data_IF_102369599367
#
_entry.id   IF_102369599367
#
_cell.length_a   1.000
_cell.length_b   1.000
_cell.length_c   1.000
_cell.angle_alpha   90.00
_cell.angle_beta   90.00
_cell.angle_gamma   90.00
#
_symmetry.space_group_name_H-M   'P 1'
#
loop_
_entity.id
_entity.type
_entity.pdbx_description
1 polymer ?
#
# COMPACT_ATOMS: atom_id res chain seq x y z
N UNK A 1 -32.15 1.99 -50.59
CA UNK A 1 -31.90 0.83 -51.10
C UNK A 1 -31.12 -0.51 -50.56
N UNK A 2 -32.03 -1.19 -50.41
CA UNK A 2 -30.77 -2.59 -50.28
C UNK A 2 -30.39 -3.01 -51.60
N UNK A 3 -28.88 -3.05 -52.04
CA UNK A 3 -28.41 -3.68 -52.91
C UNK A 3 -28.83 -4.73 -53.18
N UNK A 4 -29.71 -5.44 -54.11
CA UNK A 4 -30.02 -7.08 -54.45
C UNK A 4 -28.99 -8.26 -54.25
N UNK A 5 -28.86 -9.00 -53.44
CA UNK A 5 -27.84 -9.79 -53.06
C UNK A 5 -27.73 -10.50 -54.24
N UNK A 6 -26.86 -11.28 -54.58
CA UNK A 6 -26.07 -11.98 -55.38
C UNK A 6 -26.61 -12.97 -55.54
N UNK A 7 -27.20 -13.84 -56.18
CA UNK A 7 -28.03 -15.29 -56.43
C UNK A 7 -26.55 -16.07 -55.72
N UNK A 8 -26.88 -17.45 -54.86
CA UNK A 8 -26.17 -18.53 -54.40
C UNK A 8 -25.40 -19.29 -55.34
N UNK A 9 -26.05 -19.23 -56.80
CA UNK A 9 -25.31 -19.93 -57.73
C UNK A 9 -24.00 -19.04 -58.21
N UNK A 10 -24.18 -18.16 -58.69
CA UNK A 10 -23.25 -16.60 -59.11
C UNK A 10 -21.82 -17.11 -57.68
N UNK A 11 -22.40 -17.45 -56.96
CA UNK A 11 -21.37 -17.21 -55.71
C UNK A 11 -20.03 -18.64 -55.87
N UNK A 12 -21.45 -19.69 -56.04
CA UNK A 12 -20.92 -20.81 -56.18
C UNK A 12 -19.60 -21.08 -57.66
N UNK A 13 -20.31 -20.87 -58.35
CA UNK A 13 -19.24 -20.31 -60.06
C UNK A 13 -18.41 -19.45 -59.51
N UNK A 14 -18.09 -18.42 -59.00
CA UNK A 14 -17.02 -17.74 -58.28
C UNK A 14 -16.08 -18.53 -57.50
N UNK A 15 -16.32 -19.60 -56.42
CA UNK A 15 -15.94 -20.38 -55.57
C UNK A 15 -15.02 -21.52 -56.83
N UNK A 16 -16.09 -21.86 -57.33
CA UNK A 16 -15.41 -23.59 -58.43
C UNK A 16 -14.45 -22.23 -59.43
N UNK A 17 -14.56 -21.29 -59.64
CA UNK A 17 -13.38 -20.79 -60.86
C UNK A 17 -12.53 -21.12 -60.32
N UNK A 18 -12.49 -20.11 -58.77
CA UNK A 18 -10.97 -20.28 -57.91
C UNK A 18 -10.51 -21.28 -57.70
N UNK A 19 -11.44 -22.71 -57.12
CA UNK A 19 -10.99 -23.64 -57.34
C UNK A 19 -9.81 -24.61 -58.37
N UNK A 20 -10.45 -23.65 -59.62
CA UNK A 20 -9.32 -24.05 -60.97
C UNK A 20 -8.29 -23.59 -61.03
N UNK A 21 -7.93 -22.28 -60.00
CA UNK A 21 -6.96 -21.64 -59.52
C UNK A 21 -6.69 -20.45 -61.04
N UNK A 22 -7.62 -20.02 -61.24
CA UNK A 22 -8.15 -18.56 -61.77
C UNK A 22 -8.15 -17.43 -60.58
N UNK A 23 -7.34 -16.75 -61.56
CA UNK A 23 -6.83 -15.14 -60.59
C UNK A 23 -7.88 -14.43 -60.47
N UNK A 24 -8.30 -13.41 -59.29
CA UNK A 24 -9.25 -12.70 -58.84
C UNK A 24 -10.06 -11.93 -60.22
N UNK A 25 -9.05 -11.35 -60.81
CA UNK A 25 -9.54 -10.18 -61.83
C UNK A 25 -10.09 -11.06 -63.38
N UNK A 26 -9.37 -12.62 -63.23
CA UNK A 26 -9.56 -12.92 -64.49
C UNK A 26 -11.07 -14.28 -64.38
N UNK A 27 -11.89 -13.92 -62.96
CA UNK A 27 -13.20 -14.17 -62.41
C UNK A 27 -14.14 -13.07 -62.00
N UNK A 28 -13.17 -11.52 -61.93
CA UNK A 28 -14.01 -10.38 -62.53
C UNK A 28 -14.46 -10.44 -63.80
N UNK A 29 -13.61 -10.44 -64.47
CA UNK A 29 -14.26 -10.09 -66.10
C UNK A 29 -15.11 -11.15 -66.41
N UNK A 30 -14.76 -12.49 -66.36
CA UNK A 30 -15.90 -13.65 -66.59
C UNK A 30 -16.92 -13.69 -66.17
N UNK A 31 -17.26 -12.92 -65.06
CA UNK A 31 -18.79 -13.01 -64.60
C UNK A 31 -19.31 -11.97 -64.09
N UNK A 32 -18.35 -10.85 -65.10
CA UNK A 32 -18.76 -9.53 -64.62
C UNK A 32 -19.64 -8.96 -63.38
N UNK A 33 -18.49 -9.14 -62.27
CA UNK A 33 -18.88 -9.06 -61.37
C UNK A 33 -17.39 -8.43 -60.56
N UNK A 34 -17.96 -7.23 -59.80
CA UNK A 34 -16.69 -6.42 -58.78
C UNK A 34 -15.64 -7.39 -59.11
N UNK A 35 -14.40 -6.51 -58.45
CA UNK A 35 -13.16 -7.22 -57.93
C UNK A 35 -13.67 -7.07 -56.49
N UNK A 36 -13.92 -6.61 -56.05
CA UNK A 36 -13.87 -6.47 -54.47
C UNK A 36 -15.51 -7.51 -53.90
N UNK A 37 -16.05 -8.12 -55.13
CA UNK A 37 -17.14 -8.62 -54.29
C UNK A 37 -16.62 -10.24 -54.78
N UNK A 38 -15.94 -10.34 -55.60
CA UNK A 38 -15.07 -11.81 -56.27
C UNK A 38 -14.20 -12.17 -54.72
N UNK A 39 -13.54 -10.87 -54.61
CA UNK A 39 -12.52 -11.31 -52.91
C UNK A 39 -13.33 -11.30 -51.98
N UNK A 40 -14.41 -10.66 -51.44
CA UNK A 40 -15.47 -10.79 -50.51
C UNK A 40 -15.79 -12.08 -50.44
N UNK A 41 -16.39 -12.97 -51.59
CA UNK A 41 -17.06 -14.30 -51.66
C UNK A 41 -15.91 -15.18 -51.26
N UNK A 42 -14.73 -15.11 -52.01
CA UNK A 42 -13.85 -16.00 -51.55
C UNK A 42 -13.03 -15.84 -50.12
N UNK A 43 -12.85 -15.08 -49.64
CA UNK A 43 -12.50 -14.81 -48.47
C UNK A 43 -13.55 -15.14 -47.38
N UNK A 44 -14.56 -15.12 -47.75
CA UNK A 44 -16.02 -15.71 -46.96
C UNK A 44 -15.67 -17.25 -46.86
N UNK A 45 -15.75 -17.98 -48.06
CA UNK A 45 -15.95 -19.42 -48.61
C UNK A 45 -14.67 -19.76 -47.87
N UNK A 46 -13.19 -19.33 -48.05
CA UNK A 46 -11.77 -19.48 -47.20
C UNK A 46 -11.84 -19.58 -46.18
N UNK A 47 -12.88 -19.15 -45.39
CA UNK A 47 -13.27 -19.26 -43.23
C UNK A 47 -14.06 -20.22 -42.53
N UNK A 48 -15.47 -20.52 -43.77
CA UNK A 48 -16.72 -21.06 -43.51
C UNK A 48 -16.54 -21.93 -44.59
N UNK A 49 -15.82 -22.45 -45.57
CA UNK A 49 -16.39 -23.79 -46.52
C UNK A 49 -17.98 -23.85 -46.93
N UNK A 50 -18.37 -22.19 -46.78
CA UNK A 50 -19.64 -22.03 -47.39
C UNK A 50 -20.05 -20.62 -48.08
N UNK A 51 -20.39 -20.95 -49.21
CA UNK A 51 -20.91 -19.63 -49.71
C UNK A 51 -22.40 -19.42 -49.84
N UNK A 52 -23.05 -19.48 -48.89
CA UNK A 52 -24.25 -19.54 -48.02
C UNK A 52 -24.41 -18.12 -47.42
N UNK A 53 -25.40 -17.43 -47.08
CA UNK A 53 -25.45 -15.99 -46.42
C UNK A 53 -26.18 -16.82 -45.01
N UNK A 54 -24.63 -17.04 -44.13
CA UNK A 54 -24.80 -17.17 -43.05
C UNK A 54 -25.17 -16.19 -42.47
N UNK A 55 -26.13 -15.99 -41.39
CA UNK A 55 -27.17 -15.21 -40.42
C UNK A 55 -25.72 -14.49 -39.55
N UNK A 56 -26.18 -13.07 -39.05
CA UNK A 56 -25.06 -12.35 -38.83
C UNK A 56 -24.74 -12.79 -37.32
N UNK A 57 -23.51 -13.26 -36.73
CA UNK A 57 -23.26 -13.85 -35.41
C UNK A 57 -23.58 -12.20 -34.44
N UNK A 58 -24.80 -12.57 -33.74
CA UNK A 58 -24.95 -12.11 -32.49
C UNK A 58 -25.27 -10.12 -33.17
N UNK A 59 -24.96 -9.61 -31.77
CA UNK A 59 -25.99 -8.27 -31.60
C UNK A 59 -25.12 -7.34 -32.21
N UNK A 60 -25.36 -6.30 -33.82
CA UNK A 60 -24.56 -5.17 -33.90
C UNK A 60 -23.95 -4.53 -32.86
N UNK A 61 -22.50 -4.83 -33.45
CA UNK A 61 -21.34 -3.76 -32.40
C UNK A 61 -21.87 -2.35 -32.19
N UNK A 62 -21.97 -1.71 -30.71
CA UNK A 62 -22.57 -0.06 -30.37
C UNK A 62 -21.52 0.94 -31.28
N UNK A 63 -20.22 0.55 -31.69
CA UNK A 63 -19.20 0.99 -32.15
C UNK A 63 -18.75 0.86 -33.27
N UNK A 64 -18.64 1.61 -34.32
CA UNK A 64 -18.66 1.84 -35.82
C UNK A 64 -17.58 0.98 -36.13
N UNK A 65 -17.07 0.20 -36.87
CA UNK A 65 -15.34 0.22 -37.18
C UNK A 65 -14.15 1.43 -37.71
N UNK A 66 -14.91 2.30 -38.20
CA UNK A 66 -14.15 3.98 -38.07
C UNK A 66 -14.50 4.53 -36.70
N UNK A 67 -14.85 4.02 -36.43
CA UNK A 67 -14.46 4.67 -34.44
C UNK A 67 -13.58 3.94 -34.12
N UNK A 68 -13.79 2.97 -33.85
CA UNK A 68 -12.85 1.52 -33.16
C UNK A 68 -11.16 2.04 -33.71
N UNK A 69 -11.05 2.76 -34.63
CA UNK A 69 -9.65 3.20 -35.64
C UNK A 69 -9.44 4.31 -35.10
N UNK A 70 -10.07 5.44 -35.03
CA UNK A 70 -9.74 6.48 -34.30
C UNK A 70 -9.81 6.30 -32.76
N UNK A 71 -10.26 5.51 -32.42
CA UNK A 71 -9.91 5.39 -30.32
C UNK A 71 -8.77 4.39 -30.66
N UNK A 72 -8.11 3.16 -31.85
CA UNK A 72 -6.54 3.13 -31.39
C UNK A 72 -5.74 3.97 -32.25
N UNK A 73 -5.85 5.01 -33.06
CA UNK A 73 -5.10 6.22 -32.73
C UNK A 73 -4.82 6.97 -31.65
N UNK A 74 -6.20 7.84 -31.20
CA UNK A 74 -5.89 8.33 -29.86
C UNK A 74 -4.92 8.09 -28.67
N UNK A 75 -5.23 6.31 -29.08
CA UNK A 75 -4.33 6.05 -27.94
C UNK A 75 -2.71 5.90 -28.19
N UNK A 76 -2.74 5.46 -29.39
CA UNK A 76 -1.05 5.63 -29.62
C UNK A 76 -0.36 6.86 -29.84
N UNK A 77 -1.33 8.07 -29.71
CA UNK A 77 -0.74 9.46 -29.64
C UNK A 77 -0.77 9.66 -28.21
N UNK A 78 -2.02 9.78 -27.45
CA UNK A 78 -2.61 10.00 -26.20
C UNK A 78 -2.53 8.31 -25.03
N UNK A 79 -1.39 8.19 -25.00
CA UNK A 79 -1.21 6.81 -24.27
C UNK A 79 -1.95 6.49 -22.79
N UNK A 80 -1.91 7.81 -21.96
CA UNK A 80 -2.46 8.36 -21.13
C UNK A 80 -3.77 9.03 -20.29
N UNK A 81 -4.53 8.82 -21.72
CA UNK A 81 -5.91 9.82 -21.82
C UNK A 81 -6.88 8.73 -21.04
N UNK A 82 -7.78 9.26 -20.10
CA UNK A 82 -8.54 8.47 -19.76
C UNK A 82 -9.75 8.27 -19.91
N UNK A 83 -10.33 6.91 -19.60
CA UNK A 83 -11.97 6.32 -20.55
C UNK A 83 -12.73 7.04 -20.68
N UNK A 84 -12.45 8.49 -19.57
CA UNK A 84 -13.84 9.52 -19.55
C UNK A 84 -13.61 10.74 -20.97
N UNK A 85 -12.28 11.20 -20.80
CA UNK A 85 -11.60 11.45 -22.48
C UNK A 85 -12.11 11.02 -23.28
N UNK A 86 -11.42 10.09 -23.36
CA UNK A 86 -11.99 8.94 -24.74
C UNK A 86 -13.60 9.22 -25.18
N UNK A 87 -14.59 9.17 -24.07
CA UNK A 87 -15.58 9.11 -24.46
C UNK A 87 -16.26 10.45 -24.78
N UNK A 88 -15.31 11.30 -24.06
CA UNK A 88 -16.22 13.07 -24.61
C UNK A 88 -15.60 12.90 -26.13
N UNK A 89 -14.15 12.40 -26.20
CA UNK A 89 -13.78 12.67 -27.80
C UNK A 89 -14.82 11.50 -28.62
N UNK A 90 -15.45 10.58 -28.52
CA UNK A 90 -16.09 10.30 -29.15
C UNK A 90 -17.54 10.50 -29.05
N UNK A 91 -17.82 11.27 -28.04
CA UNK A 91 -19.06 11.79 -28.12
C UNK A 91 -19.03 13.39 -29.39
N UNK A 92 -17.81 13.97 -29.14
CA UNK A 92 -17.71 14.94 -30.48
C UNK A 92 -18.24 14.27 -31.82
N UNK A 93 -17.55 13.23 -32.04
CA UNK A 93 -17.52 12.30 -33.09
C UNK A 93 -18.96 11.77 -33.61
N UNK A 94 -19.86 11.94 -32.33
CA UNK A 94 -21.36 11.62 -32.72
C UNK A 94 -21.48 10.04 -32.31
N UNK A 95 -20.46 9.49 -31.69
CA UNK A 95 -20.81 8.23 -31.77
C UNK A 95 -21.08 8.13 -29.62
N UNK A 96 -22.16 8.07 -29.29
CA UNK A 96 -22.10 8.11 -28.12
C UNK A 96 -22.00 6.52 -27.11
N UNK A 97 -20.75 6.39 -26.73
CA UNK A 97 -21.13 5.27 -26.22
C UNK A 97 -20.82 5.06 -24.74
N UNK A 98 -20.46 4.25 -24.10
CA UNK A 98 -20.28 4.38 -22.33
C UNK A 98 -18.91 4.25 -21.95
N UNK A 99 -18.48 4.43 -20.89
CA UNK A 99 -16.89 4.26 -21.28
C UNK A 99 -16.23 2.46 -20.80
N UNK A 100 -17.19 1.50 -20.56
CA UNK A 100 -17.25 0.14 -20.29
C UNK A 100 -16.93 -0.31 -21.88
N UNK A 101 -18.08 0.32 -22.91
CA UNK A 101 -17.84 -0.41 -24.20
C UNK A 101 -16.25 0.12 -24.96
N UNK A 102 -15.88 1.22 -24.62
CA UNK A 102 -14.51 1.81 -24.74
C UNK A 102 -13.52 1.04 -24.59
N UNK A 103 -13.63 0.79 -22.87
CA UNK A 103 -12.30 -0.77 -22.19
C UNK A 103 -12.76 -1.48 -22.80
N UNK A 104 -13.64 -1.95 -23.28
CA UNK A 104 -13.98 -3.89 -23.73
C UNK A 104 -13.55 -3.31 -25.41
N UNK A 105 -13.46 -2.44 -25.82
CA UNK A 105 -13.46 -2.35 -27.50
C UNK A 105 -11.59 -2.29 -27.28
N UNK A 106 -11.21 -1.97 -26.55
CA UNK A 106 -9.51 -2.18 -26.01
C UNK A 106 -8.79 -3.12 -25.96
N UNK A 107 -9.73 -4.19 -24.80
CA UNK A 107 -9.56 -5.64 -24.57
C UNK A 107 -9.02 -6.64 -26.12
N UNK A 108 -10.02 -6.22 -26.99
CA UNK A 108 -9.82 -6.78 -28.48
C UNK A 108 -8.83 -6.28 -29.47
N UNK A 109 -7.81 -5.24 -29.59
CA UNK A 109 -7.13 -4.76 -30.08
C UNK A 109 -5.36 -4.79 -28.91
N UNK A 110 -4.94 -6.16 -29.07
CA UNK A 110 -3.96 -7.02 -28.38
C UNK A 110 -3.00 -5.22 -27.73
N UNK A 111 -3.32 -4.74 -26.32
CA UNK A 111 -2.58 -4.09 -25.73
C UNK A 111 -2.52 -4.26 -24.03
N UNK A 112 -2.61 -5.50 -24.10
CA UNK A 112 -2.23 -5.90 -22.97
C UNK A 112 -0.79 -5.78 -22.47
N UNK A 113 -1.10 -4.29 -22.12
CA UNK A 113 0.47 -3.94 -21.86
C UNK A 113 0.63 -2.19 -21.68
N UNK A 114 0.28 -2.49 -20.35
CA UNK A 114 0.88 -1.50 -19.39
C UNK A 114 0.16 -1.23 -17.73
N UNK A 115 0.77 -2.43 -17.45
CA UNK A 115 0.56 -3.04 -15.83
C UNK A 115 -0.15 -1.85 -14.87
N UNK A 116 -0.96 -2.84 -14.20
CA UNK A 116 -1.64 -2.22 -13.21
C UNK A 116 -1.90 -1.20 -12.19
N UNK A 117 -3.19 -0.42 -12.32
CA UNK A 117 -3.48 0.46 -11.64
C UNK A 117 -3.19 -0.41 -10.48
N UNK A 118 -2.23 -0.22 -9.88
CA UNK A 118 -2.13 -0.29 -7.98
C UNK A 118 -3.57 0.05 -7.78
N UNK A 119 -4.00 -1.44 -7.61
CA UNK A 119 -5.63 -0.91 -6.77
C UNK A 119 -4.75 0.04 -5.79
N UNK A 120 -5.49 1.16 -5.45
CA UNK A 120 -6.02 1.81 -4.72
C UNK A 120 -6.31 1.23 -3.32
N UNK A 121 -6.02 0.65 -2.52
CA UNK A 121 -6.88 -0.22 -1.90
C UNK A 121 -8.42 0.43 -1.03
N UNK A 122 -9.48 0.03 -1.88
CA UNK A 122 -10.73 0.77 -1.26
C UNK A 122 -10.73 0.22 -0.40
N UNK A 123 -11.41 1.37 0.57
CA UNK A 123 -11.39 1.09 1.80
C UNK A 123 -12.91 0.42 1.91
N UNK A 124 -12.86 -1.07 2.23
CA UNK A 124 -13.91 -1.37 2.07
C UNK A 124 -13.60 -2.49 3.10
N UNK A 125 -14.19 -2.94 4.03
CA UNK A 125 -13.71 -3.42 5.30
C UNK A 125 -13.80 -5.31 4.64
N UNK A 126 -13.74 -5.49 3.56
CA UNK A 126 -14.27 -6.52 3.15
C UNK A 126 -12.95 -7.13 1.97
N UNK A 127 -11.26 -6.55 2.54
CA UNK A 127 -10.58 -6.74 1.65
C UNK A 127 -9.22 -7.25 2.60
N UNK A 128 -10.00 -7.39 4.27
CA UNK A 128 -8.64 -8.06 5.29
C UNK A 128 -8.50 -8.98 4.89
N UNK A 129 -9.35 -9.70 4.67
CA UNK A 129 -9.26 -11.38 4.76
C UNK A 129 -8.50 -12.01 3.33
N UNK A 130 -8.65 -11.14 2.25
CA UNK A 130 -8.42 -11.27 0.92
C UNK A 130 -6.55 -10.78 0.94
N UNK A 131 -6.44 -9.83 1.77
CA UNK A 131 -5.13 -9.35 2.04
C UNK A 131 -4.43 -10.57 2.74
N UNK A 132 -5.07 -10.72 3.79
CA UNK A 132 -4.04 -12.16 4.79
C UNK A 132 -4.20 -13.42 4.00
N UNK A 133 -5.00 -13.55 2.84
CA UNK A 133 -4.75 -14.69 2.35
C UNK A 133 -3.41 -14.39 1.07
N UNK A 134 -3.89 -13.31 0.77
CA UNK A 134 -2.94 -12.74 -0.37
C UNK A 134 -0.88 -12.64 0.16
N UNK A 135 -1.07 -12.24 1.57
CA UNK A 135 -0.28 -11.98 2.08
C UNK A 135 0.51 -13.36 2.59
N UNK A 136 -0.26 -14.25 3.12
CA UNK A 136 -0.22 -15.68 3.47
C UNK A 136 0.51 -16.11 2.82
N UNK A 137 -0.32 -16.12 1.07
CA UNK A 137 0.31 -16.90 0.11
C UNK A 137 1.51 -16.65 -0.92
N UNK A 138 1.76 -15.08 -0.81
CA UNK A 138 2.67 -14.40 -2.06
C UNK A 138 3.79 -13.72 -1.38
N UNK A 139 4.15 -13.36 0.29
CA UNK A 139 4.89 -13.08 0.98
C UNK A 139 5.25 -14.03 1.92
N UNK A 140 6.15 -14.25 2.54
CA UNK A 140 6.39 -15.31 3.64
C UNK A 140 6.74 -14.48 4.82
N UNK A 141 6.01 -13.42 4.86
CA UNK A 141 5.21 -13.17 6.42
C UNK A 141 4.61 -13.64 6.92
N UNK A 142 5.10 -14.21 7.61
CA UNK A 142 3.65 -14.95 8.60
C UNK A 142 3.10 -13.76 9.52
N UNK A 143 2.19 -13.22 9.05
CA UNK A 143 0.92 -12.56 9.35
C UNK A 143 0.28 -12.79 11.18
N UNK A 144 1.02 -13.65 11.20
CA UNK A 144 0.60 -14.08 12.77
C UNK A 144 1.49 -13.48 14.08
N UNK A 145 1.49 -13.39 15.10
CA UNK A 145 2.45 -13.22 15.98
C UNK A 145 3.36 -14.30 15.93
N UNK A 146 4.75 -14.44 15.86
CA UNK A 146 5.36 -15.52 15.74
C UNK A 146 5.28 -16.01 17.19
N UNK A 147 4.86 -17.98 16.93
CA UNK A 147 4.35 -18.49 17.87
C UNK A 147 5.32 -18.66 18.67
N UNK A 148 6.49 -18.23 18.67
CA UNK A 148 7.50 -18.67 19.80
C UNK A 148 8.04 -17.38 20.57
N UNK A 149 7.45 -16.19 20.45
CA UNK A 149 7.16 -15.04 21.22
C UNK A 149 6.38 -14.98 21.95
N UNK A 150 6.97 -15.05 23.57
CA UNK A 150 6.33 -14.66 24.93
C UNK A 150 5.50 -14.34 24.81
N UNK A 151 3.86 -14.03 25.61
CA UNK A 151 2.23 -13.53 25.38
C UNK A 151 3.17 -12.51 26.57
N UNK A 152 2.71 -11.96 26.20
CA UNK A 152 3.02 -9.88 26.65
C UNK A 152 2.06 -10.29 27.88
N UNK A 153 2.95 -9.06 28.46
CA UNK A 153 2.29 -9.17 30.38
C UNK A 153 0.99 -8.65 30.50
N UNK A 154 0.05 -9.35 31.41
CA UNK A 154 -1.24 -8.74 31.37
C UNK A 154 -1.12 -8.03 32.79
N UNK A 155 -2.03 -6.35 32.88
CA UNK A 155 -2.03 -5.76 33.97
C UNK A 155 -3.10 -6.29 34.64
N UNK A 156 -3.31 -5.66 36.22
CA UNK A 156 -4.26 -5.98 36.68
C UNK A 156 -5.26 -6.17 36.46
N UNK A 157 -6.08 -4.94 36.09
CA UNK A 157 -6.83 -5.09 35.24
C UNK A 157 -7.44 -5.91 34.45
N UNK A 158 -6.39 -6.06 33.46
CA UNK A 158 -6.72 -7.09 32.90
C UNK A 158 -7.04 -8.88 33.11
N UNK A 159 -6.20 -9.17 34.30
CA UNK A 159 -6.57 -10.29 35.80
C UNK A 159 -7.71 -10.03 35.94
N UNK A 160 -8.41 -8.83 36.32
CA UNK A 160 -10.01 -8.33 37.03
C UNK A 160 -11.03 -8.68 35.60
N UNK A 161 -10.51 -8.37 34.64
CA UNK A 161 -11.45 -8.70 33.86
C UNK A 161 -12.00 -9.82 32.86
N UNK A 162 -10.70 -10.88 33.17
CA UNK A 162 -10.69 -12.32 32.85
C UNK A 162 -11.48 -13.17 34.05
N UNK A 163 -11.18 -12.38 35.25
CA UNK A 163 -12.29 -13.39 36.19
C UNK A 163 -13.71 -12.70 36.00
N UNK A 164 -14.10 -11.68 36.07
CA UNK A 164 -15.18 -10.97 35.95
C UNK A 164 -15.69 -11.77 34.28
N UNK A 165 -15.05 -12.15 33.16
CA UNK A 165 -15.52 -12.89 32.12
C UNK A 165 -15.92 -14.48 32.40
N UNK A 166 -15.01 -14.90 33.43
CA UNK A 166 -15.04 -16.21 34.29
C UNK A 166 -16.44 -16.00 34.58
N UNK A 167 -16.38 -15.38 35.66
CA UNK A 167 -17.75 -15.07 36.44
C UNK A 167 -18.99 -15.38 35.75
N UNK A 168 -18.84 -14.30 34.69
CA UNK A 168 -20.21 -14.28 33.85
C UNK A 168 -20.65 -15.38 32.95
N UNK A 169 -19.42 -16.30 32.36
CA UNK A 169 -19.87 -17.19 31.71
C UNK A 169 -19.87 -18.59 32.43
N UNK A 170 -19.74 -18.61 33.77
CA UNK A 170 -20.64 -19.35 35.04
C UNK A 170 -21.90 -19.22 35.09
N UNK A 171 -22.50 -17.84 35.30
CA UNK A 171 -23.28 -17.38 35.84
C UNK A 171 -24.66 -17.68 34.57
N UNK A 172 -24.36 -17.41 33.21
CA UNK A 172 -24.86 -17.39 32.07
C UNK A 172 -24.64 -18.10 31.09
N UNK A 173 -24.28 -19.09 31.32
CA UNK A 173 -23.48 -20.24 30.25
C UNK A 173 -24.00 -19.91 28.48
N UNK A 174 -25.34 -19.88 28.47
CA UNK A 174 -26.09 -19.76 27.08
C UNK A 174 -26.22 -18.31 26.86
N UNK A 175 -25.88 -17.13 28.03
CA UNK A 175 -26.43 -15.64 27.00
C UNK A 175 -25.46 -14.79 26.34
N UNK A 176 -24.87 -14.89 25.55
CA UNK A 176 -24.30 -14.41 24.55
C UNK A 176 -24.02 -12.63 25.29
N UNK A 177 -23.00 -12.46 26.12
CA UNK A 177 -22.37 -11.46 26.43
C UNK A 177 -21.89 -10.15 25.16
N UNK A 178 -22.48 -8.94 25.48
CA UNK A 178 -22.08 -8.19 24.79
C UNK A 178 -20.95 -7.35 25.17
N UNK A 179 -19.60 -7.38 24.61
CA UNK A 179 -18.58 -6.82 24.85
C UNK A 179 -18.44 -5.24 24.87
N UNK A 180 -19.29 -4.64 24.43
CA UNK A 180 -19.39 -3.46 24.71
C UNK A 180 -19.62 -2.96 26.35
N UNK A 181 -20.72 -3.27 26.27
CA UNK A 181 -21.91 -3.16 27.78
C UNK A 181 -21.03 -3.97 28.82
N UNK A 182 -20.31 -5.18 29.06
CA UNK A 182 -19.32 -5.76 29.92
C UNK A 182 -18.35 -5.06 30.05
N UNK A 183 -17.41 -4.53 29.36
CA UNK A 183 -16.48 -3.99 29.59
C UNK A 183 -16.46 -2.68 30.53
N UNK A 184 -17.96 -1.74 30.19
CA UNK A 184 -18.42 -0.55 30.61
C UNK A 184 -18.69 -1.15 32.38
N UNK A 185 -19.17 -2.01 32.15
CA UNK A 185 -19.64 -2.02 33.85
C UNK A 185 -18.32 -2.71 34.45
N UNK A 186 -16.80 -3.53 33.75
CA UNK A 186 -16.05 -3.88 34.44
C UNK A 186 -14.65 -2.52 34.82
N UNK A 187 -15.43 -1.24 33.90
CA UNK A 187 -14.35 -0.60 34.15
C UNK A 187 -14.95 0.23 35.79
N UNK A 188 -16.65 0.18 35.74
CA UNK A 188 -17.44 1.02 36.73
C UNK A 188 -17.08 -0.01 38.44
N UNK A 189 -16.88 -1.31 37.81
CA UNK A 189 -16.59 -2.55 39.03
C UNK A 189 -15.30 -1.61 39.95
N UNK A 190 -14.58 -2.10 38.95
CA UNK A 190 -12.59 -1.65 39.52
C UNK A 190 -12.25 -0.64 39.55
N UNK A 191 -13.10 0.59 39.44
CA UNK A 191 -13.16 2.15 40.06
C UNK A 191 -13.87 1.65 41.14
N UNK A 192 -15.24 1.06 41.42
CA UNK A 192 -15.64 1.34 42.75
C UNK A 192 -15.08 -0.23 44.06
N UNK A 193 -14.07 -0.82 43.37
CA UNK A 193 -13.61 -1.97 44.11
C UNK A 193 -12.44 -1.15 45.13
N UNK A 194 -12.61 -1.97 46.24
CA UNK A 194 -11.44 -1.56 47.22
C UNK A 194 -9.87 -1.85 46.74
N UNK A 195 -8.86 -0.61 47.91
CA UNK A 195 -7.59 -1.16 47.64
C UNK A 195 -6.96 -2.84 47.76
N UNK A 196 -7.81 -3.28 48.99
CA UNK A 196 -7.45 -4.64 49.24
C UNK A 196 -8.02 -6.00 48.23
N UNK A 197 -8.68 -5.73 47.37
CA UNK A 197 -9.36 -6.33 46.09
C UNK A 197 -8.67 -6.27 44.92
N UNK A 198 -7.93 -5.15 45.16
CA UNK A 198 -7.19 -4.54 43.45
C UNK A 198 -5.55 -5.12 43.93
N UNK A 199 -5.43 -5.28 45.49
CA UNK A 199 -4.01 -5.95 45.48
C UNK A 199 -4.12 -6.96 45.46
N UNK A 200 -4.94 -8.06 45.27
CA UNK A 200 -4.61 -9.76 44.64
C UNK A 200 -4.26 -9.59 43.49
N UNK A 201 -4.74 -9.10 42.49
CA UNK A 201 -4.71 -8.50 41.31
C UNK A 201 -3.61 -7.72 40.59
N UNK A 202 -2.84 -6.76 41.53
CA UNK A 202 -1.54 -6.24 41.20
C UNK A 202 -0.12 -7.59 41.78
N UNK A 203 -0.81 -8.33 42.88
CA UNK A 203 0.46 -9.63 42.86
C UNK A 203 0.03 -10.23 41.45
N UNK A 204 -0.81 -10.75 41.15
CA UNK A 204 -0.79 -11.38 39.90
C UNK A 204 -0.31 -10.79 38.79
N UNK A 205 -0.31 -9.45 38.72
CA UNK A 205 0.01 -8.63 37.48
C UNK A 205 1.89 -8.72 37.84
N UNK A 206 2.22 -8.48 39.05
CA UNK A 206 3.86 -8.82 39.53
C UNK A 206 4.35 -10.11 39.50
N UNK A 207 3.54 -11.21 39.35
CA UNK A 207 3.77 -12.33 39.26
C UNK A 207 4.05 -12.58 37.24
N UNK A 208 3.37 -12.17 36.79
CA UNK A 208 3.02 -11.87 35.10
C UNK A 208 3.73 -11.14 34.47
N UNK A 209 4.34 -10.47 35.06
CA UNK A 209 6.07 -9.49 34.70
C UNK A 209 6.96 -10.44 34.96
N UNK A 210 6.99 -11.20 36.49
CA UNK A 210 8.49 -11.89 36.36
C UNK A 210 8.07 -13.59 35.40
N UNK A 211 7.08 -14.07 35.24
CA UNK A 211 6.75 -15.02 33.92
C UNK A 211 7.39 -14.35 32.77
N UNK A 212 6.92 -13.30 32.57
CA UNK A 212 7.31 -12.79 30.80
C UNK A 212 9.01 -12.35 31.01
N UNK A 213 9.38 -11.53 31.87
CA UNK A 213 11.16 -11.54 31.41
C UNK A 213 11.19 -12.65 31.61
N UNK A 214 11.17 -13.65 32.28
CA UNK A 214 11.85 -14.99 32.30
C UNK A 214 11.76 -15.68 30.69
N UNK A 215 10.44 -15.50 30.03
CA UNK A 215 10.17 -15.97 28.59
C UNK A 215 11.28 -15.41 27.93
N UNK A 216 10.70 -13.64 27.83
CA UNK A 216 11.53 -12.87 26.88
C UNK A 216 13.09 -13.14 26.63
N UNK A 217 13.93 -13.35 28.49
CA UNK A 217 15.37 -13.94 27.99
C UNK A 217 15.40 -15.06 27.51
N UNK A 218 14.76 -16.05 27.45
CA UNK A 218 14.84 -17.30 26.57
C UNK A 218 14.56 -17.08 25.09
N UNK A 219 13.75 -16.28 24.63
CA UNK A 219 13.36 -16.06 23.18
C UNK A 219 14.47 -15.14 22.58
N UNK A 220 14.95 -15.63 21.22
CA UNK A 220 15.71 -15.22 20.65
C UNK A 220 14.44 -14.92 19.73
N UNK A 221 14.59 -13.25 19.36
CA UNK A 221 13.64 -13.06 18.07
C UNK A 221 14.54 -13.72 16.68
N UNK A 222 13.51 -14.39 16.00
CA UNK A 222 13.83 -14.32 14.18
C UNK A 222 14.30 -13.17 13.69
N UNK A 223 15.77 -13.17 12.91
CA UNK A 223 16.47 -12.34 12.34
C UNK A 223 15.88 -11.39 11.32
N UNK A 224 14.52 -11.08 11.38
CA UNK A 224 13.77 -10.43 10.98
C UNK A 224 14.03 -8.93 10.23
N UNK A 225 14.36 -8.71 9.26
CA UNK A 225 14.82 -7.10 8.66
C UNK A 225 13.33 -6.51 9.40
N UNK A 226 13.46 -5.43 10.57
CA UNK A 226 12.92 -4.77 10.87
C UNK A 226 12.20 -3.46 10.06
N UNK A 227 11.05 -3.97 9.73
CA UNK A 227 10.58 -2.89 8.76
C UNK A 227 10.81 -1.23 8.48
N UNK A 228 11.61 -1.22 7.91
CA UNK A 228 11.91 0.59 8.39
C UNK A 228 10.42 1.31 8.20
N UNK A 229 9.90 1.98 9.37
CA UNK A 229 8.78 2.26 9.19
C UNK A 229 8.64 3.71 8.15
N UNK A 230 7.97 3.68 7.40
CA UNK A 230 8.03 4.45 5.93
C UNK A 230 7.97 6.11 6.60
N UNK A 231 8.82 6.68 6.82
CA UNK A 231 8.51 7.91 7.46
C UNK A 231 7.87 9.03 6.62
N UNK A 232 6.76 9.58 6.96
CA UNK A 232 6.11 10.19 5.70
C UNK A 232 7.15 11.42 5.75
N UNK A 233 7.50 12.10 4.14
CA UNK A 233 8.55 12.72 3.76
C UNK A 233 8.10 14.30 4.39
N UNK A 234 6.73 14.99 4.94
CA UNK A 234 6.32 15.90 4.96
C UNK A 234 5.85 15.76 6.65
N UNK A 235 6.42 14.59 7.20
CA UNK A 235 6.82 15.03 8.49
C UNK A 235 7.78 15.58 9.10
N UNK A 236 7.58 17.23 9.88
CA UNK A 236 8.80 17.25 10.86
C UNK A 236 9.90 16.43 10.85
N UNK A 237 11.10 16.67 10.76
CA UNK A 237 12.01 16.02 11.02
C UNK A 237 12.54 16.34 12.95
N UNK A 238 12.65 15.09 13.54
CA UNK A 238 13.34 14.95 14.50
C UNK A 238 14.58 16.14 14.99
N UNK A 239 14.70 16.96 15.75
CA UNK A 239 15.81 18.00 16.16
C UNK A 239 16.95 16.74 16.65
N UNK A 240 18.01 17.46 16.27
CA UNK A 240 19.16 16.68 16.68
C UNK A 240 19.61 17.16 18.19
N UNK A 241 20.03 16.04 19.07
CA UNK A 241 20.64 16.19 20.79
C UNK A 241 21.41 16.90 20.31
N UNK A 242 21.58 17.26 21.92
CA UNK A 242 22.92 17.85 22.24
C UNK A 242 24.49 17.73 21.85
N UNK A 243 24.44 16.53 22.19
CA UNK A 243 25.66 15.35 21.81
C UNK A 243 25.92 15.69 19.92
N UNK A 244 24.84 15.48 19.33
CA UNK A 244 24.66 15.25 17.54
C UNK A 244 24.95 16.87 17.15
N UNK A 245 24.84 17.92 17.89
CA UNK A 245 25.06 19.43 18.15
C UNK A 245 26.36 19.55 17.85
N UNK A 246 27.26 19.46 19.00
CA UNK A 246 28.61 19.04 19.47
C UNK A 246 29.26 18.39 18.29
N UNK A 247 29.02 16.89 17.98
CA UNK A 247 29.22 16.44 16.82
C UNK A 247 29.84 16.76 15.69
N UNK A 248 28.69 18.26 15.80
CA UNK A 248 28.54 18.55 13.99
C UNK A 248 29.43 19.81 14.08
N UNK A 249 29.80 20.28 14.91
CA UNK A 249 31.24 21.84 15.56
C UNK A 249 32.15 20.61 15.55
N UNK A 250 32.46 19.49 15.63
CA UNK A 250 33.87 19.01 16.03
C UNK A 250 34.21 18.46 14.76
N UNK A 251 33.22 17.46 14.37
CA UNK A 251 33.42 16.95 13.14
C UNK A 251 34.93 17.19 12.26
N UNK A 252 34.23 18.60 11.80
CA UNK A 252 35.28 19.11 10.52
C UNK A 252 37.05 19.23 10.89
N UNK A 253 36.76 19.51 12.37
CA UNK A 253 37.82 19.84 13.39
C UNK A 253 39.03 18.37 13.16
N UNK A 254 38.24 17.62 13.67
CA UNK A 254 38.82 16.20 13.74
C UNK A 254 38.89 15.39 12.42
N UNK A 255 38.76 15.57 11.42
CA UNK A 255 39.16 14.96 10.02
C UNK A 255 39.93 16.03 9.58
N UNK A 256 40.47 16.99 9.74
CA UNK A 256 41.28 17.96 10.13
C UNK A 256 42.48 17.49 10.29
N UNK A 257 42.75 17.40 11.82
CA UNK A 257 43.72 16.44 12.72
C UNK A 257 44.02 15.18 12.39
N UNK A 258 42.81 14.82 11.92
CA UNK A 258 42.84 13.09 11.62
C UNK A 258 42.76 12.68 10.40
N UNK A 259 43.20 13.15 8.87
CA UNK A 259 42.73 12.92 7.54
C UNK A 259 43.48 11.35 7.44
N UNK A 260 41.91 10.52 7.07
CA UNK A 260 42.02 9.29 6.71
C UNK A 260 41.59 7.92 7.71
N UNK A 261 41.09 8.65 8.75
CA UNK A 261 40.12 7.60 9.50
C UNK A 261 38.73 7.48 8.77
N UNK A 262 37.84 6.30 9.32
CA UNK A 262 36.87 5.82 8.63
C UNK A 262 35.70 7.32 9.61
N UNK A 263 34.36 7.28 9.29
CA UNK A 263 33.46 7.97 9.61
C UNK A 263 33.04 7.42 11.55
N UNK A 264 33.07 6.42 11.40
CA UNK A 264 33.03 5.81 12.36
C UNK A 264 33.98 5.80 13.34
N UNK A 265 35.15 5.98 13.27
CA UNK A 265 36.54 5.98 14.03
C UNK A 265 36.44 7.30 14.72
N UNK A 266 35.89 8.68 13.83
CA UNK A 266 35.79 9.75 13.92
C UNK A 266 34.57 10.02 15.14
N UNK A 267 33.15 9.80 14.69
CA UNK A 267 32.34 9.50 16.14
C UNK A 267 32.81 9.06 17.53
N UNK A 268 33.86 7.65 17.39
CA UNK A 268 33.95 7.22 18.53
C UNK A 268 35.24 8.18 19.85
N UNK A 269 36.15 8.76 18.52
CA UNK A 269 36.79 9.91 19.24
C UNK A 269 35.83 11.28 19.63
N UNK A 270 34.82 11.71 18.90
CA UNK A 270 34.10 12.53 19.49
C UNK A 270 32.94 11.82 20.59
N UNK A 271 32.74 10.53 20.86
CA UNK A 271 31.89 10.49 22.00
C UNK A 271 32.92 10.46 23.10
N UNK A 272 34.36 9.77 23.27
CA UNK A 272 35.33 9.99 24.06
C UNK A 272 34.91 11.20 24.63
N UNK A 273 35.33 12.81 23.93
CA UNK A 273 35.36 14.11 23.80
C UNK A 273 34.55 14.60 24.38
N UNK A 274 33.14 14.26 24.28
CA UNK A 274 31.53 14.50 24.89
C UNK A 274 31.91 14.13 26.30
N UNK A 275 31.96 12.74 26.54
CA UNK A 275 31.99 12.58 27.83
C UNK A 275 33.21 13.00 28.89
N UNK A 276 34.46 13.53 27.86
CA UNK A 276 35.55 14.50 28.92
C UNK A 276 35.18 15.92 29.06
N UNK A 277 34.17 16.43 28.65
CA UNK A 277 34.03 17.48 29.01
C UNK A 277 32.94 17.93 30.25
N UNK A 278 33.05 19.45 30.74
CA UNK A 278 32.54 19.41 31.88
C UNK A 278 30.87 20.21 31.12
N UNK A 279 30.72 19.80 32.19
CA UNK A 279 28.65 19.96 32.50
C UNK A 279 29.02 21.98 32.20
N UNK A 280 29.92 22.55 32.06
CA UNK A 280 29.46 24.00 31.73
C UNK A 280 29.59 23.98 30.10
N UNK A 281 30.60 23.42 29.79
CA UNK A 281 30.40 23.15 28.38
C UNK A 281 29.70 22.75 27.55
N UNK A 282 28.62 21.56 28.26
CA UNK A 282 27.61 21.26 27.71
C UNK A 282 26.23 21.89 27.96
N UNK A 283 26.38 22.94 28.64
CA UNK A 283 24.83 23.94 29.12
C UNK A 283 24.92 24.16 27.68
N UNK A 284 25.47 24.90 27.23
CA UNK A 284 25.59 25.75 25.58
C UNK A 284 24.93 24.80 24.51
N UNK A 285 25.16 23.88 24.29
CA UNK A 285 24.83 22.72 23.51
C UNK A 285 23.24 22.17 24.07
N UNK A 286 23.40 21.61 25.20
CA UNK A 286 21.60 21.16 25.59
C UNK A 286 20.94 22.59 25.52
N UNK A 287 21.16 24.18 25.90
CA UNK A 287 20.37 25.36 25.97
C UNK A 287 20.19 25.36 24.03
N UNK A 288 20.75 24.59 23.25
CA UNK A 288 20.93 24.47 21.78
C UNK A 288 19.56 23.28 21.49
N UNK A 289 19.84 22.59 21.98
CA UNK A 289 18.89 21.19 21.42
C UNK A 289 17.37 21.43 22.14
N UNK A 290 17.47 21.68 23.03
CA UNK A 290 15.59 22.86 24.30
C UNK A 290 15.30 23.53 23.09
N UNK A 291 15.68 24.07 22.25
CA UNK A 291 15.32 25.45 21.55
C UNK A 291 15.09 25.07 20.37
N UNK A 292 15.31 24.02 19.71
CA UNK A 292 15.23 22.98 18.99
C UNK A 292 14.25 22.07 19.00
N UNK A 293 14.31 21.39 20.19
CA UNK A 293 13.19 20.71 20.61
C UNK A 293 11.41 21.26 20.48
N UNK A 294 11.99 22.61 21.15
CA UNK A 294 10.68 23.61 21.18
C UNK A 294 10.09 24.00 19.54
N UNK A 295 10.63 24.11 18.95
CA UNK A 295 10.58 24.42 17.63
C UNK A 295 10.13 23.07 16.56
N UNK A 296 10.57 22.47 17.39
CA UNK A 296 9.78 20.89 16.32
C UNK A 296 8.82 20.36 17.23
N UNK A 297 8.93 20.49 18.56
CA UNK A 297 7.02 20.52 19.07
C UNK A 297 6.19 21.02 18.22
N UNK A 298 6.39 22.49 18.24
CA UNK A 298 5.47 24.02 17.84
C UNK A 298 5.17 22.99 16.12
N UNK A 299 6.14 22.96 15.76
CA UNK A 299 6.14 22.14 14.13
C UNK A 299 5.31 21.01 13.75
N UNK A 300 5.58 19.99 14.72
CA UNK A 300 4.84 18.75 14.93
C UNK A 300 3.06 18.71 15.36
N UNK A 301 2.94 20.08 16.49
CA UNK A 301 1.67 20.21 16.82
C UNK A 301 0.61 21.04 15.82
N UNK A 302 1.37 21.96 15.07
CA UNK A 302 1.19 22.27 13.40
C UNK A 302 1.15 21.21 12.49
N UNK A 303 1.95 20.25 12.27
CA UNK A 303 1.62 19.06 11.47
C UNK A 303 0.33 18.62 11.68
N UNK A 304 0.43 18.06 13.46
CA UNK A 304 -0.46 17.50 13.41
C UNK A 304 -2.51 17.68 13.68
N UNK A 305 -2.23 19.39 13.85
CA UNK A 305 -3.22 20.38 13.42
C UNK A 305 -3.95 20.22 12.29
N UNK A 306 -2.63 20.43 11.13
CA UNK A 306 -3.34 20.91 9.94
C UNK A 306 -3.79 19.40 9.40
N UNK A 307 -4.04 18.22 9.29
CA UNK A 307 -4.82 17.49 9.50
C UNK A 307 -3.86 16.82 8.01
N UNK A 308 -3.56 15.41 7.42
CA UNK A 308 -3.22 14.21 6.88
C UNK A 308 -4.07 15.19 5.27
N UNK A 309 -3.43 15.83 5.06
CA UNK A 309 -3.57 16.19 3.21
C UNK A 309 -3.04 15.03 2.49
N UNK A 310 -3.77 14.49 1.62
CA UNK A 310 -3.79 13.18 0.43
C UNK A 310 -2.56 14.16 -0.34
N UNK A 311 -1.03 14.06 -0.45
CA UNK A 311 -0.75 14.35 -1.66
C UNK A 311 -0.44 13.71 -2.65
N UNK A 312 -1.07 14.00 -3.44
CA UNK A 312 -0.86 13.56 -5.29
C UNK A 312 -0.65 14.18 -5.81
N UNK A 313 1.02 13.52 -5.99
CA UNK A 313 2.04 14.33 -6.61
C UNK A 313 2.09 14.77 -8.32
N UNK A 314 2.43 16.20 -8.60
CA UNK A 314 2.80 15.97 -9.91
C UNK A 314 4.23 15.86 -10.43
N UNK A 315 4.48 15.05 -11.55
CA UNK A 315 6.29 15.37 -11.87
C UNK A 315 6.71 15.53 -12.23
N UNK A 316 8.28 15.98 -12.30
CA UNK A 316 9.56 15.90 -13.21
C UNK A 316 10.24 16.50 -12.08
N UNK A 317 11.78 16.45 -12.49
CA UNK A 317 12.79 15.66 -13.18
C UNK A 317 14.10 15.22 -12.88
N UNK A 318 14.33 14.00 -13.34
CA UNK A 318 15.82 13.22 -13.14
C UNK A 318 16.96 14.47 -13.04
N UNK A 319 17.95 14.35 -12.19
CA UNK A 319 19.28 13.20 -12.08
C UNK A 319 19.82 13.57 -11.00
N UNK A 320 21.10 13.20 -10.49
CA UNK A 320 21.33 11.79 -10.39
C UNK A 320 21.80 11.90 -8.45
N UNK A 321 22.18 10.19 -8.50
CA UNK A 321 22.48 9.61 -7.28
C UNK A 321 23.85 10.48 -6.49
N UNK A 322 23.51 10.60 -4.99
CA UNK A 322 24.76 9.82 -4.49
C UNK A 322 24.16 8.78 -3.20
N UNK A 323 24.83 7.84 -3.37
CA UNK A 323 25.07 6.77 -2.58
C UNK A 323 25.55 7.34 -1.01
N UNK A 324 24.87 7.41 -0.06
CA UNK A 324 25.16 7.92 1.26
C UNK A 324 24.03 6.65 2.19
N UNK A 325 24.28 5.43 2.66
CA UNK A 325 24.62 4.79 3.32
C UNK A 325 24.33 5.31 5.12
N UNK A 326 23.19 6.14 5.12
CA UNK A 326 22.83 6.28 6.67
C UNK A 326 22.21 5.41 7.36
N UNK A 327 22.54 4.07 8.00
CA UNK A 327 22.24 3.15 8.59
C UNK A 327 22.23 3.63 10.41
N UNK A 328 21.67 4.89 10.72
CA UNK A 328 21.32 5.22 11.83
C UNK A 328 20.50 4.52 12.77
N UNK A 329 20.60 3.37 13.15
CA UNK A 329 19.90 2.67 14.00
C UNK A 329 19.81 3.40 15.76
N UNK A 330 19.26 3.91 16.05
CA UNK A 330 19.22 5.08 17.23
C UNK A 330 18.12 4.14 17.82
N UNK A 331 18.39 2.83 18.25
CA UNK A 331 17.34 2.26 19.54
C UNK A 331 18.60 2.63 21.30
N UNK A 332 17.53 3.98 21.58
CA UNK A 332 17.72 4.51 22.72
C UNK A 332 16.02 4.13 23.62
N UNK A 333 16.33 3.39 24.14
CA UNK A 333 14.81 2.77 25.22
C UNK A 333 15.16 3.61 26.22
N UNK A 334 14.76 4.80 26.30
CA UNK A 334 14.52 6.11 27.23
C UNK A 334 12.60 5.22 27.81
N UNK A 335 13.01 4.03 28.58
CA UNK A 335 11.66 3.34 29.32
C UNK A 335 12.03 4.56 30.66
N UNK A 336 11.61 5.91 30.41
CA UNK A 336 11.37 7.11 31.34
C UNK A 336 10.43 6.16 32.41
N UNK A 337 11.03 5.41 33.65
CA UNK A 337 10.13 5.01 34.65
C UNK A 337 9.47 6.26 36.06
N UNK A 338 8.65 6.21 35.84
CA UNK A 338 7.64 7.70 36.50
C UNK A 338 7.15 6.61 37.50
N UNK A 339 8.25 6.60 38.63
CA UNK A 339 8.29 6.41 39.58
C UNK A 339 7.60 7.57 40.27
N UNK A 340 6.50 7.45 41.15
CA UNK A 340 5.95 8.59 42.01
C UNK A 340 6.27 8.09 43.70
N UNK A 341 7.00 8.58 43.82
CA UNK A 341 7.66 8.76 45.55
C UNK A 341 6.74 9.98 45.83
N UNK A 342 5.82 8.94 46.86
CA UNK A 342 5.14 9.82 47.90
C UNK A 342 5.69 9.81 48.93
N UNK A 343 5.98 11.19 49.17
CA UNK A 343 6.65 11.25 50.74
C UNK A 343 5.03 11.79 51.29
N UNK A 344 4.85 11.31 52.22
CA UNK A 344 4.46 11.46 53.20
C UNK A 344 4.59 10.98 54.49
N UNK A 345 4.86 12.08 55.10
CA UNK A 345 5.84 12.31 56.47
C UNK A 345 5.09 12.07 57.84
N UNK A 346 5.70 11.09 58.88
CA UNK A 346 5.53 10.99 59.93
C UNK A 346 5.40 12.30 60.87
N UNK A 347 4.30 12.78 61.42
CA UNK A 347 4.62 13.40 62.64
C UNK A 347 3.18 12.80 63.76
N UNK A 348 3.65 12.62 64.94
CA UNK A 348 2.87 12.15 66.53
C UNK A 348 1.28 11.85 66.21
#
# INVERSE_FOLDING_TARGET
>A
MRRKELSEEFRDKVVDRHRLGEGYKKISHTLSIPLGTVRSIIKKWKVYGTTETLPRSGRPSKISSWAKRILALELTMRPTASLKELQSSMAEMGENVHESTIARSFANCSRYGRSERRRTLQKTNSDLQSRAEFAEKHLDIEMGKDPRKPRGKMSSYAYFVQTCRGEHKKKHPEASVNFSEFSKKCSERWKTMSAKEKGKFEDLAKLDKVRYEREMRSYIPPKGEKKKRFKDPNAPKRPSSAFFIFCADFRPQVKVETPGLSIGDVAKKLGEKWNNLTAEDKVPYEKKASKLKEKYEKDITAYRNKGKLPVSMPAKAAAPAKDDNDDDDDDDDDEDDDGEDDDDEDDE
#
